data_IF_032236494894
#
_entry.id   IF_032236494894
#
_cell.length_a   1.000
_cell.length_b   1.000
_cell.length_c   1.000
_cell.angle_alpha   90.00
_cell.angle_beta   90.00
_cell.angle_gamma   90.00
#
_symmetry.space_group_name_H-M   'P 1'
#
loop_
_entity.id
_entity.type
_entity.pdbx_description
1 polymer ?
#
# COMPACT_ATOMS: atom_id res chain seq x y z
N UNK A 1 27.20 15.73 -30.92
CA UNK A 1 26.33 15.95 -29.86
C UNK A 1 25.15 14.46 -30.11
N UNK A 2 25.86 13.54 -29.02
CA UNK A 2 25.12 11.62 -29.20
C UNK A 2 23.73 12.50 -28.42
N UNK A 3 22.76 12.11 -29.14
CA UNK A 3 21.20 11.89 -29.06
C UNK A 3 21.34 11.11 -27.86
N UNK A 4 21.18 11.40 -26.77
CA UNK A 4 20.15 10.25 -25.97
C UNK A 4 19.25 9.91 -26.35
N UNK A 5 19.04 8.89 -27.02
CA UNK A 5 18.12 8.19 -27.53
C UNK A 5 17.71 7.49 -25.82
N UNK A 6 16.64 8.19 -25.03
CA UNK A 6 15.97 8.04 -23.83
C UNK A 6 15.70 6.73 -24.14
N UNK A 7 16.00 5.64 -23.73
CA UNK A 7 15.55 4.25 -23.85
C UNK A 7 14.57 3.75 -23.03
N UNK A 8 13.15 4.19 -23.95
CA UNK A 8 12.33 4.08 -22.85
C UNK A 8 11.84 2.89 -22.62
N UNK A 9 11.84 3.03 -20.82
CA UNK A 9 11.60 1.54 -20.06
C UNK A 9 10.84 0.70 -20.80
N UNK A 10 11.02 -0.55 -20.56
CA UNK A 10 10.41 -1.69 -21.47
C UNK A 10 9.18 -1.78 -20.12
N UNK A 11 7.79 -2.29 -20.99
CA UNK A 11 6.70 -2.42 -20.23
C UNK A 11 6.92 -3.44 -18.83
N UNK A 12 7.71 -4.22 -19.36
CA UNK A 12 8.14 -5.54 -17.79
C UNK A 12 8.45 -3.94 -16.53
N UNK A 13 9.40 -3.12 -16.89
CA UNK A 13 10.11 -2.08 -15.93
C UNK A 13 8.85 -1.90 -15.21
N UNK A 14 7.90 -1.53 -15.49
CA UNK A 14 6.74 -1.00 -14.99
C UNK A 14 5.68 -1.85 -13.95
N UNK A 15 5.91 -2.73 -14.87
CA UNK A 15 5.23 -3.75 -14.08
C UNK A 15 5.71 -4.52 -12.93
N UNK A 16 7.18 -4.50 -12.92
CA UNK A 16 7.66 -4.66 -11.79
C UNK A 16 8.24 -4.06 -10.48
N UNK A 17 8.41 -2.39 -11.18
CA UNK A 17 8.26 -1.13 -9.99
C UNK A 17 6.68 -1.25 -9.26
N UNK A 18 5.60 -1.00 -10.26
CA UNK A 18 4.05 -1.32 -10.44
C UNK A 18 3.82 -2.20 -8.99
N UNK A 19 3.92 -3.41 -8.94
CA UNK A 19 4.45 -4.58 -8.18
C UNK A 19 4.82 -4.76 -6.97
N UNK A 20 6.02 -3.95 -6.98
CA UNK A 20 6.88 -4.01 -5.80
C UNK A 20 6.11 -2.77 -4.98
N UNK A 21 5.93 -1.57 -5.46
CA UNK A 21 5.22 -0.99 -4.53
C UNK A 21 3.76 -1.22 -4.00
N UNK A 22 3.47 -2.17 -4.94
CA UNK A 22 1.95 -2.38 -4.35
C UNK A 22 1.98 -3.45 -2.45
N UNK A 23 3.41 -4.44 -3.07
CA UNK A 23 4.08 -5.38 -2.18
C UNK A 23 4.23 -4.93 -0.94
N UNK A 24 4.96 -3.45 -0.90
CA UNK A 24 5.03 -2.50 0.09
C UNK A 24 3.89 -2.19 0.56
N UNK A 25 2.98 -1.40 -0.32
CA UNK A 25 1.96 -0.50 0.57
C UNK A 25 0.80 -2.21 1.51
N UNK A 26 1.18 -3.87 0.63
CA UNK A 26 0.13 -4.35 1.49
C UNK A 26 1.32 -4.64 2.81
N UNK A 27 2.66 -4.85 2.66
CA UNK A 27 3.18 -5.11 3.85
C UNK A 27 3.35 -3.98 5.09
N UNK A 28 2.97 -2.63 4.60
CA UNK A 28 2.54 -1.76 5.06
C UNK A 28 1.34 -1.96 5.94
N UNK A 29 0.40 -2.13 5.29
CA UNK A 29 -0.96 -2.23 5.72
C UNK A 29 -1.38 -3.68 6.53
N UNK A 30 -0.23 -4.55 6.44
CA UNK A 30 -0.74 -5.62 7.36
C UNK A 30 0.30 -5.68 8.65
N UNK A 31 1.51 -5.23 8.42
CA UNK A 31 2.13 -4.75 9.94
C UNK A 31 1.29 -3.52 10.28
N UNK A 32 0.65 -2.89 9.93
CA UNK A 32 -0.29 -1.90 10.61
C UNK A 32 -1.37 -2.50 11.67
N UNK A 33 -2.22 -3.38 10.94
CA UNK A 33 -3.28 -3.81 10.93
C UNK A 33 -2.47 -5.09 12.44
N UNK A 34 -1.85 -5.70 12.52
CA UNK A 34 -0.99 -6.68 13.16
C UNK A 34 -0.61 -5.90 14.76
N UNK A 35 -0.15 -4.26 14.39
CA UNK A 35 -0.09 -4.18 15.44
C UNK A 35 -1.38 -3.41 16.58
N UNK A 36 -2.36 -2.63 15.68
CA UNK A 36 -3.78 -2.24 16.14
C UNK A 36 -3.99 -4.08 16.70
N UNK A 37 -3.95 -5.18 16.37
CA UNK A 37 -4.99 -6.32 16.96
C UNK A 37 -3.81 -6.98 18.23
N UNK A 38 -2.46 -6.50 18.46
CA UNK A 38 -1.89 -6.68 19.76
C UNK A 38 -1.88 -5.95 20.44
N UNK A 39 -2.55 -5.12 20.33
CA UNK A 39 -3.12 -3.97 21.52
C UNK A 39 -4.12 -3.98 21.70
N UNK A 40 -5.02 -4.76 21.33
CA UNK A 40 -6.67 -5.36 21.80
C UNK A 40 -6.91 -6.53 21.98
N UNK A 41 -6.06 -7.70 21.03
CA UNK A 41 -6.03 -8.85 21.78
C UNK A 41 -4.64 -9.45 22.36
N UNK A 42 -4.80 -9.71 23.55
CA UNK A 42 -4.06 -10.60 24.29
C UNK A 42 -4.21 -11.98 24.45
N UNK A 43 -3.48 -12.77 24.41
CA UNK A 43 -3.63 -14.31 24.57
C UNK A 43 -5.28 -14.47 24.22
N UNK A 44 -5.87 -14.19 23.36
CA UNK A 44 -7.04 -14.36 22.70
C UNK A 44 -8.08 -13.95 23.05
N UNK A 45 -7.98 -12.99 24.21
CA UNK A 45 -8.89 -12.44 25.02
C UNK A 45 -8.98 -10.45 24.49
N UNK A 46 -10.23 -10.24 24.37
CA UNK A 46 -10.03 -8.47 23.88
C UNK A 46 -10.12 -8.18 25.30
N UNK A 47 -8.50 -7.28 25.02
CA UNK A 47 -8.30 -6.38 26.76
C UNK A 47 -9.50 -5.14 26.39
N UNK A 48 -10.36 -5.48 27.48
CA UNK A 48 -11.59 -4.44 27.69
C UNK A 48 -12.77 -4.78 28.26
N UNK A 49 -13.32 -6.40 28.45
CA UNK A 49 -14.66 -6.52 28.68
C UNK A 49 -15.46 -5.83 28.40
N UNK A 50 -16.64 -5.79 29.72
CA UNK A 50 -18.43 -4.99 28.98
C UNK A 50 -18.37 -3.70 28.42
N UNK A 51 -16.91 -3.25 28.04
CA UNK A 51 -17.02 -1.56 27.48
C UNK A 51 -16.34 -1.74 26.55
N UNK A 52 -17.40 -1.71 25.09
CA UNK A 52 -17.28 -1.83 23.89
C UNK A 52 -16.98 -0.74 23.38
N UNK A 53 -17.18 1.09 24.17
CA UNK A 53 -16.98 2.12 24.21
C UNK A 53 -15.58 2.35 24.25
N UNK A 54 -14.83 2.02 24.81
CA UNK A 54 -13.71 2.31 25.63
C UNK A 54 -12.45 1.26 24.27
N UNK A 55 -13.25 -0.10 23.93
CA UNK A 55 -12.36 -0.68 22.64
C UNK A 55 -12.21 0.58 21.54
N UNK A 56 -13.62 1.12 21.44
CA UNK A 56 -13.69 1.86 20.20
C UNK A 56 -12.96 3.09 20.11
N UNK A 57 -13.11 3.78 21.14
CA UNK A 57 -12.21 5.10 21.98
C UNK A 57 -10.68 4.76 21.69
N UNK A 58 -10.13 3.44 21.93
CA UNK A 58 -8.48 3.51 21.76
C UNK A 58 -8.23 3.24 20.84
N UNK A 59 -9.09 2.49 19.50
CA UNK A 59 -9.18 2.60 18.71
C UNK A 59 -8.84 3.58 17.60
N UNK A 60 -9.74 4.49 17.66
CA UNK A 60 -9.80 5.59 17.59
C UNK A 60 -8.07 6.71 17.51
N UNK A 61 -8.00 6.54 19.02
CA UNK A 61 -6.60 6.90 19.40
C UNK A 61 -5.48 6.59 18.61
N UNK A 62 -5.34 5.15 18.36
CA UNK A 62 -4.58 4.44 17.74
C UNK A 62 -4.53 4.78 16.11
N UNK A 63 -6.13 4.96 15.88
CA UNK A 63 -6.24 5.30 14.10
C UNK A 63 -5.64 6.86 14.39
N UNK A 64 -5.55 8.01 15.37
CA UNK A 64 -5.36 9.09 15.22
C UNK A 64 -4.04 9.42 15.10
N UNK A 65 -3.10 8.58 16.32
CA UNK A 65 -1.60 8.05 16.09
C UNK A 65 -1.01 7.54 15.08
N UNK A 66 -1.86 6.83 13.97
CA UNK A 66 -1.72 6.04 13.24
C UNK A 66 -1.59 6.43 11.72
N UNK A 67 -2.93 7.23 11.26
CA UNK A 67 -3.22 7.64 9.85
C UNK A 67 -2.43 7.92 9.26
N UNK A 68 -1.28 8.57 9.23
CA UNK A 68 -0.49 8.70 8.48
C UNK A 68 0.60 7.40 7.86
N UNK A 69 0.86 6.87 7.98
CA UNK A 69 0.92 4.98 7.95
C UNK A 69 -0.19 4.92 7.15
N UNK A 70 -1.20 5.02 7.00
CA UNK A 70 -2.34 4.84 5.63
C UNK A 70 -2.10 5.73 4.95
N UNK A 71 -1.92 6.88 4.98
CA UNK A 71 -1.35 7.76 3.65
C UNK A 71 -0.43 7.08 2.70
N UNK A 72 0.75 7.05 3.32
CA UNK A 72 1.88 5.96 3.11
C UNK A 72 1.48 4.85 1.92
N UNK A 73 0.18 3.95 3.09
CA UNK A 73 -0.45 3.08 1.71
C UNK A 73 -0.90 3.42 0.79
N UNK A 74 -1.97 4.16 0.94
CA UNK A 74 -2.58 4.56 -0.19
C UNK A 74 -1.83 5.32 -1.27
N UNK A 75 -0.30 5.86 -0.51
CA UNK A 75 0.54 6.79 -1.97
C UNK A 75 1.22 5.71 -2.32
N UNK A 76 1.55 4.87 -2.10
CA UNK A 76 2.38 3.74 -2.51
C UNK A 76 1.57 2.95 -3.57
N UNK A 77 -0.03 2.59 -2.91
CA UNK A 77 -1.10 2.08 -3.62
C UNK A 77 -0.83 2.47 -4.84
N UNK A 78 -1.85 3.71 -5.27
CA UNK A 78 -2.18 4.40 -6.21
C UNK A 78 -0.39 4.63 -6.95
N UNK A 79 0.51 4.67 -6.81
CA UNK A 79 1.96 4.83 -7.58
C UNK A 79 1.88 3.35 -8.21
N UNK A 80 2.01 2.17 -7.84
CA UNK A 80 1.92 0.93 -7.77
C UNK A 80 0.30 0.60 -9.01
N UNK A 81 -0.43 1.01 -8.88
CA UNK A 81 -1.88 0.93 -9.67
C UNK A 81 -1.35 2.25 -10.67
N UNK A 82 -0.71 3.17 -11.39
CA UNK A 82 -0.78 4.57 -12.00
C UNK A 82 0.42 3.09 -13.18
N UNK A 83 1.69 2.76 -12.27
CA UNK A 83 3.07 2.30 -13.05
C UNK A 83 2.16 1.05 -13.94
N UNK A 84 1.51 0.11 -13.04
CA UNK A 84 1.16 -0.90 -14.03
C UNK A 84 -0.28 -0.61 -14.97
N UNK A 85 -1.11 0.68 -14.61
CA UNK A 85 -2.06 1.32 -16.11
C UNK A 85 -1.12 1.49 -16.85
N UNK A 86 0.07 2.31 -16.53
CA UNK A 86 1.10 2.51 -17.74
C UNK A 86 1.71 1.62 -18.68
N UNK A 87 2.05 0.56 -17.92
CA UNK A 87 2.45 -0.46 -18.49
C UNK A 87 1.43 -1.36 -19.30
N UNK A 88 0.57 -1.31 -19.11
CA UNK A 88 -0.77 -1.84 -20.01
C UNK A 88 -1.06 -1.12 -20.84
N UNK A 89 -0.92 0.31 -21.08
CA UNK A 89 -1.21 1.27 -22.26
C UNK A 89 -0.15 0.68 -23.08
N UNK A 90 1.14 0.95 -22.31
CA UNK A 90 2.46 0.40 -23.28
C UNK A 90 2.26 -0.50 -24.32
N UNK A 91 1.69 -1.34 -23.28
CA UNK A 91 1.71 -2.94 -24.45
C UNK A 91 0.90 -2.80 -25.46
N UNK A 92 -0.63 -2.30 -25.18
CA UNK A 92 -1.43 -2.25 -26.09
C UNK A 92 -1.33 -1.30 -27.63
N UNK A 93 -0.14 -0.44 -26.84
CA UNK A 93 0.57 0.46 -27.98
C UNK A 93 1.76 -0.01 -29.17
N UNK A 94 2.09 -1.68 -28.21
CA UNK A 94 2.96 -2.05 -29.01
C UNK A 94 2.22 -3.33 -30.01
N UNK A 95 1.09 -3.22 -29.10
CA UNK A 95 0.01 -4.45 -30.21
C UNK A 95 -0.65 -3.83 -31.30
N UNK A 96 -1.01 -2.49 -31.41
CA UNK A 96 -1.53 -1.74 -32.56
C UNK A 96 -0.54 -1.11 -33.41
N UNK A 97 0.16 -1.46 -33.93
CA UNK A 97 1.44 -1.42 -34.68
C UNK A 97 2.05 -2.45 -35.32
#
# INVERSE_FOLDING_TARGET
MKRNQKKEKPASEYFVIGGLNLLISICLLFNGFNYLTSRFIENGEIVGGNNKHKALLALFSILENGWWKYLFVLFFGLIGFLMIKEGRQKLKDRNKK
#
